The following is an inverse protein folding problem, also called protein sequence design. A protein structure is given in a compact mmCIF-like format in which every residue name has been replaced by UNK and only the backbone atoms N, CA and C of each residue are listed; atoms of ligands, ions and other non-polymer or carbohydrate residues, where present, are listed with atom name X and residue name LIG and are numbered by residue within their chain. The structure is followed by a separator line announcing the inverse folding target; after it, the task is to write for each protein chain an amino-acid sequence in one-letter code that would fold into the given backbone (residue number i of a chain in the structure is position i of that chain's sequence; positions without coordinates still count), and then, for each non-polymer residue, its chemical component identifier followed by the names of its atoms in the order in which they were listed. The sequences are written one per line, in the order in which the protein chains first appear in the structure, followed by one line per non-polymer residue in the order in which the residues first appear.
data_IF_885529237303
#
_entry.id   IF_885529237303
#
_cell.length_a   1.000
_cell.length_b   1.000
_cell.length_c   1.000
_cell.angle_alpha   90.00
_cell.angle_beta   90.00
_cell.angle_gamma   90.00
#
_symmetry.space_group_name_H-M   'P 1'
#
loop_
_entity.id
_entity.type
_entity.pdbx_description
1 polymer ?
#
# COMPACT_ATOMS: atom_id res chain seq x y z
N UNK A 1 -18.75 -8.94 19.91
CA UNK A 1 -17.50 -8.87 18.97
C UNK A 1 -18.33 -9.62 17.18
N UNK A 2 -19.48 -10.51 17.47
CA UNK A 2 -20.04 -10.66 15.92
C UNK A 2 -20.07 -10.10 15.31
N UNK A 3 -21.29 -8.70 15.42
CA UNK A 3 -21.40 -7.47 14.55
C UNK A 3 -20.22 -6.58 13.41
N UNK A 4 -19.45 -6.72 14.23
CA UNK A 4 -17.93 -5.82 13.81
C UNK A 4 -17.18 -7.16 12.73
N UNK A 5 -16.99 -8.24 13.41
CA UNK A 5 -16.47 -9.41 12.45
C UNK A 5 -17.08 -9.70 11.38
N UNK A 6 -19.14 -9.47 11.41
CA UNK A 6 -19.47 -9.43 9.57
C UNK A 6 -19.71 -8.58 9.11
N UNK A 7 -19.72 -7.23 9.08
CA UNK A 7 -19.52 -5.81 8.53
C UNK A 7 -18.21 -5.13 8.78
N UNK A 8 -16.78 -5.67 8.80
CA UNK A 8 -15.78 -4.93 8.82
C UNK A 8 -15.51 -4.28 7.84
N UNK A 9 -16.07 -5.46 6.44
CA UNK A 9 -15.77 -4.30 5.12
C UNK A 9 -16.65 -3.20 4.90
N UNK A 10 -17.99 -3.24 5.17
CA UNK A 10 -18.85 -2.21 4.83
C UNK A 10 -18.76 -1.23 5.65
N UNK A 11 -18.12 -1.43 7.11
CA UNK A 11 -17.53 -0.59 8.30
C UNK A 11 -15.62 0.25 7.66
N UNK A 12 -15.12 -0.66 7.31
CA UNK A 12 -14.08 -0.39 6.61
C UNK A 12 -14.38 0.65 6.00
N UNK A 13 -15.15 0.50 4.31
CA UNK A 13 -15.19 1.23 3.37
C UNK A 13 -16.27 2.68 3.60
N UNK A 14 -17.17 2.24 4.95
CA UNK A 14 -17.89 3.81 5.26
C UNK A 14 -16.50 4.96 5.92
N UNK A 15 -16.03 3.95 6.34
CA UNK A 15 -15.05 5.02 7.21
C UNK A 15 -13.41 5.59 6.00
N UNK A 16 -13.29 4.58 5.31
CA UNK A 16 -12.34 5.25 4.64
C UNK A 16 -12.56 5.67 3.36
N UNK A 17 -13.60 5.80 2.86
CA UNK A 17 -14.50 6.48 1.71
C UNK A 17 -14.41 8.24 2.19
N UNK A 18 -15.07 8.33 2.78
CA UNK A 18 -15.62 9.58 3.67
C UNK A 18 -14.04 10.35 4.05
N UNK A 19 -13.35 9.28 4.72
CA UNK A 19 -12.24 10.19 5.51
C UNK A 19 -11.36 10.96 3.83
N UNK A 20 -11.02 9.76 3.02
CA UNK A 20 -10.50 9.92 1.95
C UNK A 20 -10.44 10.84 1.26
N UNK A 21 -12.29 11.65 1.36
CA UNK A 21 -12.88 12.59 0.92
C UNK A 21 -12.60 13.50 1.34
N UNK A 22 -13.20 13.62 2.78
CA UNK A 22 -12.28 14.54 4.04
C UNK A 22 -10.92 15.27 3.68
N UNK A 23 -10.13 14.19 3.35
CA UNK A 23 -8.85 14.63 3.73
C UNK A 23 -8.49 15.03 2.27
N UNK A 24 -9.18 14.58 0.82
CA UNK A 24 -8.67 15.19 -0.15
C UNK A 24 -9.50 16.55 -0.36
N UNK A 25 -10.68 16.73 0.04
CA UNK A 25 -11.35 17.79 -0.09
C UNK A 25 -10.45 19.29 0.67
N UNK A 26 -9.66 18.60 2.10
CA UNK A 26 -9.06 19.42 2.65
C UNK A 26 -7.62 19.70 2.49
N UNK A 27 -7.43 18.99 1.15
CA UNK A 27 -6.03 18.86 0.38
C UNK A 27 -5.66 19.86 -0.69
N UNK A 28 -4.84 20.14 -0.85
CA UNK A 28 -4.22 21.46 -2.22
C UNK A 28 -3.05 20.51 -2.77
N UNK A 29 -3.39 20.65 -4.40
CA UNK A 29 -2.62 20.24 -5.50
C UNK A 29 -0.96 21.07 -5.34
N UNK A 30 -0.92 22.04 -4.90
CA UNK A 30 0.22 22.56 -4.77
C UNK A 30 0.78 22.42 -3.45
N UNK A 31 2.01 22.32 -2.90
CA UNK A 31 2.89 22.59 -1.48
C UNK A 31 3.00 23.46 -1.14
N UNK A 32 2.22 23.51 0.02
CA UNK A 32 1.66 25.19 0.75
C UNK A 32 2.72 25.14 1.86
N UNK A 33 3.20 26.48 1.77
CA UNK A 33 4.52 26.58 3.08
C UNK A 33 3.82 27.17 4.25
N UNK A 34 4.58 27.34 5.14
CA UNK A 34 4.52 28.39 6.11
C UNK A 34 4.94 29.88 5.89
N UNK A 35 5.92 29.68 5.43
CA UNK A 35 6.46 31.04 5.00
C UNK A 35 6.66 30.82 3.13
N UNK A 36 5.63 31.62 2.14
CA UNK A 36 5.70 31.21 1.38
C UNK A 36 6.59 31.84 0.37
N UNK A 37 7.37 32.88 0.94
CA UNK A 37 8.12 34.10 0.56
C UNK A 37 9.37 33.64 0.13
N UNK A 38 10.61 33.17 2.11
CA UNK A 38 11.26 32.22 1.92
C UNK A 38 11.13 30.33 1.40
N UNK A 39 10.10 30.21 1.14
CA UNK A 39 9.91 28.96 0.46
C UNK A 39 10.66 29.20 -1.09
N UNK A 40 10.21 30.54 -1.84
CA UNK A 40 10.46 30.46 -3.08
C UNK A 40 11.53 31.34 -3.21
N UNK A 41 12.62 31.86 -2.00
CA UNK A 41 13.48 32.20 -1.98
C UNK A 41 15.09 30.81 -2.19
N UNK A 42 14.47 29.67 -1.32
CA UNK A 42 15.20 28.73 -1.25
C UNK A 42 15.04 28.03 -2.24
N UNK A 43 13.99 28.31 -3.29
CA UNK A 43 13.75 27.08 -4.80
C UNK A 43 14.98 28.45 -5.53
N UNK A 44 14.83 29.10 -5.47
CA UNK A 44 15.77 29.97 -6.53
C UNK A 44 17.16 30.17 -6.33
N UNK A 45 17.64 30.07 -4.72
CA UNK A 45 19.29 30.14 -4.90
C UNK A 45 19.82 28.75 -5.08
N UNK A 46 18.92 27.59 -5.60
CA UNK A 46 19.50 26.62 -6.31
C UNK A 46 20.07 27.16 -7.70
N UNK A 47 19.53 28.10 -8.28
CA UNK A 47 20.49 28.44 -9.74
C UNK A 47 21.42 29.95 -9.25
N UNK A 48 21.54 29.92 -7.71
CA UNK A 48 22.51 31.39 -7.96
C UNK A 48 24.05 30.36 -7.26
N UNK A 49 25.37 30.89 -8.14
CA UNK A 49 26.59 30.90 -7.98
C UNK A 49 27.13 31.22 -6.80
N UNK A 50 26.32 31.64 -6.00
CA UNK A 50 27.05 32.39 -4.58
C UNK A 50 26.50 31.72 -3.69
N UNK A 51 25.91 30.50 -3.95
CA UNK A 51 24.96 30.02 -2.65
C UNK A 51 25.54 29.09 -2.43
N UNK A 52 26.02 28.83 -0.59
CA UNK A 52 26.98 28.40 -0.06
C UNK A 52 26.77 27.25 0.33
N UNK A 53 25.30 26.62 0.85
CA UNK A 53 24.68 25.67 1.35
C UNK A 53 24.29 24.76 0.14
N UNK A 54 24.74 23.37 0.60
CA UNK A 54 24.69 22.01 -0.65
C UNK A 54 22.66 21.98 -0.70
N UNK A 55 22.57 21.41 -1.82
CA UNK A 55 21.04 21.15 -2.50
C UNK A 55 20.32 20.61 -1.20
N UNK A 56 20.90 19.19 -0.08
CA UNK A 56 20.31 18.63 0.47
C UNK A 56 19.90 19.83 1.84
N UNK A 57 20.90 20.77 1.48
CA UNK A 57 20.70 21.51 3.47
C UNK A 57 19.14 22.63 3.03
N UNK A 58 19.45 22.92 1.55
CA UNK A 58 18.53 23.78 0.86
C UNK A 58 16.96 22.64 0.45
N UNK A 59 16.86 21.70 0.31
CA UNK A 59 16.27 20.58 0.33
C UNK A 59 14.87 20.67 1.90
N UNK A 60 16.21 20.39 3.03
CA UNK A 60 15.71 19.97 4.53
C UNK A 60 15.40 21.34 4.82
N UNK A 61 15.60 22.28 4.69
CA UNK A 61 14.92 23.87 5.10
C UNK A 61 13.86 23.87 4.30
N UNK A 62 13.76 23.94 2.95
CA UNK A 62 12.36 23.53 1.95
C UNK A 62 11.27 22.57 3.13
N UNK A 63 11.61 21.09 3.10
CA UNK A 63 10.91 20.37 3.68
C UNK A 63 10.56 20.87 4.96
N UNK A 64 11.13 22.20 6.04
CA UNK A 64 10.61 22.33 6.46
C UNK A 64 9.74 22.93 7.15
N UNK A 65 9.76 24.06 5.65
CA UNK A 65 8.32 25.23 5.98
C UNK A 65 7.06 24.60 5.10
N UNK A 66 7.04 22.82 4.97
CA UNK A 66 5.74 22.37 4.35
C UNK A 66 4.55 22.15 4.80
N UNK A 67 3.57 22.49 5.34
CA UNK A 67 2.45 22.14 5.72
C UNK A 67 1.91 20.59 4.85
N UNK A 68 0.76 20.27 5.87
CA UNK A 68 0.12 18.69 5.60
C UNK A 68 -0.90 18.41 4.85
N UNK A 69 -1.17 20.14 3.94
CA UNK A 69 -2.16 20.01 3.01
C UNK A 69 -1.75 19.32 1.43
N UNK A 70 -0.93 19.56 1.40
CA UNK A 70 -0.10 18.50 0.47
C UNK A 70 -0.61 17.07 0.11
N UNK A 71 0.28 16.80 1.80
CA UNK A 71 -0.13 14.85 1.78
C UNK A 71 -1.21 14.80 2.24
N UNK A 72 -2.28 15.46 2.94
CA UNK A 72 -3.63 15.16 3.06
C UNK A 72 -4.15 14.82 1.17
N UNK A 73 -4.11 15.61 0.38
CA UNK A 73 -4.56 15.51 -0.77
C UNK A 73 -3.86 13.90 -1.64
N UNK A 74 -2.71 13.97 -1.48
CA UNK A 74 -2.34 12.31 -1.99
C UNK A 74 -2.89 11.19 -1.18
N UNK A 75 -2.60 11.53 0.16
CA UNK A 75 -2.73 10.57 1.23
C UNK A 75 -4.88 10.13 1.02
N UNK A 76 -5.59 11.29 0.52
CA UNK A 76 -7.08 11.20 0.54
C UNK A 76 -7.40 10.55 -0.40
N UNK A 77 -6.62 10.57 -1.45
CA UNK A 77 -7.20 9.72 -2.74
C UNK A 77 -5.99 8.52 -2.26
N UNK A 78 -5.09 8.01 -1.85
CA UNK A 78 -4.78 6.71 -1.26
C UNK A 78 -5.60 6.08 -0.81
N UNK A 79 -6.11 6.22 0.54
CA UNK A 79 -7.25 6.11 1.59
C UNK A 79 -8.67 5.93 0.52
N UNK A 80 -8.96 6.92 0.04
CA UNK A 80 -10.41 6.26 -1.05
C UNK A 80 -10.39 5.42 -1.93
N UNK A 81 -9.09 5.16 -2.41
CA UNK A 81 -9.04 4.06 -3.70
C UNK A 81 -8.50 3.09 -2.87
N UNK A 82 -8.13 2.91 -1.94
CA UNK A 82 -7.74 1.62 -0.84
C UNK A 82 -9.06 0.82 -0.24
N UNK A 83 -10.41 2.27 -0.07
CA UNK A 83 -11.22 1.71 0.01
C UNK A 83 -12.54 1.33 -1.17
N UNK A 84 -12.47 1.77 -1.96
CA UNK A 84 -12.74 1.34 -3.36
C UNK A 84 -11.97 -0.15 -3.89
N UNK A 85 -10.83 -0.24 -3.53
CA UNK A 85 -10.15 -1.95 -3.80
C UNK A 85 -10.87 -2.68 -2.85
N UNK A 86 -11.10 -1.92 -1.57
CA UNK A 86 -11.96 -3.31 -0.66
C UNK A 86 -13.42 -3.65 -1.23
N UNK A 87 -14.17 -2.33 -1.70
CA UNK A 87 -15.63 -2.91 -2.16
C UNK A 87 -15.12 -3.42 -3.57
N UNK A 88 -14.26 -3.61 -4.30
CA UNK A 88 -14.19 -4.23 -5.73
C UNK A 88 -13.62 -5.48 -5.29
N UNK A 89 -13.01 -6.08 -4.16
CA UNK A 89 -12.56 -7.09 -3.39
C UNK A 89 -14.02 -8.16 -2.98
N UNK A 90 -14.65 -7.43 -2.66
CA UNK A 90 -15.65 -7.97 -1.75
C UNK A 90 -16.67 -8.12 -2.73
N UNK A 91 -16.54 -7.56 -3.89
CA UNK A 91 -17.99 -7.66 -5.03
C UNK A 91 -17.61 -9.23 -5.80
N UNK A 92 -15.92 -9.23 -5.75
CA UNK A 92 -15.57 -10.09 -6.63
C UNK A 92 -15.46 -11.85 -5.99
N UNK A 93 -14.95 -11.49 -4.48
CA UNK A 93 -15.21 -12.76 -3.57
C UNK A 93 -15.96 -12.56 -2.49
N UNK A 94 -17.20 -12.24 -2.56
CA UNK A 94 -17.95 -12.24 -0.78
C UNK A 94 -18.19 -13.81 -0.88
N UNK A 95 -18.41 -13.81 0.32
CA UNK A 95 -19.18 -14.87 0.77
C UNK A 95 -20.50 -15.15 0.78
N UNK A 96 -20.79 -16.66 0.42
CA UNK A 96 -22.57 -17.24 0.71
C UNK A 96 -22.60 -16.37 1.96
N UNK A 97 -23.99 -15.80 1.63
CA UNK A 97 -24.42 -15.28 2.79
C UNK A 97 -24.17 -14.00 3.20
N UNK A 98 -23.01 -12.94 2.66
CA UNK A 98 -22.80 -11.59 2.90
C UNK A 98 -21.63 -11.35 3.58
N UNK A 99 -20.98 -12.15 4.64
CA UNK A 99 -19.81 -11.93 5.34
C UNK A 99 -18.85 -12.67 5.58
N UNK A 100 -18.05 -11.30 4.55
CA UNK A 100 -16.89 -11.01 4.08
C UNK A 100 -16.32 -11.27 3.17
N UNK A 101 -14.87 -11.50 2.84
CA UNK A 101 -14.31 -11.52 1.90
C UNK A 101 -13.75 -13.16 1.71
N UNK A 102 -13.47 -14.41 0.64
CA UNK A 102 -13.07 -15.13 0.74
C UNK A 102 -12.14 -14.96 -0.55
N UNK A 103 -10.61 -16.19 -0.74
CA UNK A 103 -9.73 -16.04 -1.45
C UNK A 103 -10.59 -16.39 -2.68
N UNK A 104 -9.58 -15.92 -4.08
CA UNK A 104 -10.48 -16.57 -4.99
C UNK A 104 -10.05 -18.48 -4.94
N UNK A 105 -10.58 -19.01 -5.76
CA UNK A 105 -10.88 -20.33 -5.41
C UNK A 105 -9.77 -21.01 -5.95
N UNK A 106 -9.23 -20.50 -7.66
CA UNK A 106 -7.65 -20.95 -8.15
C UNK A 106 -6.37 -20.18 -7.78
N UNK A 107 -5.50 -20.75 -7.27
CA UNK A 107 -4.07 -20.38 -6.77
C UNK A 107 -3.56 -19.66 -7.55
N UNK A 108 -3.95 -19.89 -9.21
CA UNK A 108 -3.59 -19.10 -10.16
C UNK A 108 -3.79 -17.17 -9.64
N UNK A 109 -5.18 -17.35 -9.70
CA UNK A 109 -5.43 -16.37 -9.29
C UNK A 109 -5.41 -15.12 -8.35
N UNK A 110 -5.03 -15.95 -7.71
CA UNK A 110 -4.45 -15.72 -6.01
C UNK A 110 -2.45 -14.73 -6.52
N UNK A 111 -2.45 -15.62 -7.68
CA UNK A 111 -0.86 -14.75 -7.72
C UNK A 111 -1.48 -13.68 -8.50
N UNK A 112 -1.75 -14.10 -9.70
CA UNK A 112 -2.68 -12.66 -10.81
C UNK A 112 -2.95 -11.09 -9.99
N UNK A 113 -3.95 -11.45 -8.85
CA UNK A 113 -3.97 -10.11 -7.94
C UNK A 113 -2.89 -9.92 -7.46
N UNK A 114 -1.94 -10.55 -6.78
CA UNK A 114 -0.30 -9.95 -6.14
C UNK A 114 0.04 -9.07 -7.08
N UNK A 115 0.19 -9.33 -8.45
CA UNK A 115 0.82 -9.06 -9.38
C UNK A 115 0.10 -7.56 -9.59
N UNK A 116 -1.17 -8.03 -9.90
CA UNK A 116 -2.10 -6.84 -10.29
C UNK A 116 -1.93 -5.54 -9.10
N UNK A 117 -1.69 -5.93 -8.19
CA UNK A 117 -1.32 -5.20 -6.94
C UNK A 117 0.38 -4.07 -6.99
N UNK A 118 0.84 -5.38 -6.73
CA UNK A 118 2.25 -4.51 -7.59
C UNK A 118 2.07 -3.59 -8.56
N UNK A 119 1.30 -3.95 -10.09
CA UNK A 119 1.59 -3.06 -10.98
C UNK A 119 1.03 -1.77 -10.26
N UNK A 120 -0.09 -1.63 -9.53
CA UNK A 120 -0.82 -0.24 -9.25
C UNK A 120 0.24 0.44 -8.03
N UNK A 121 0.42 -0.61 -7.40
CA UNK A 121 1.82 0.50 -6.44
C UNK A 121 2.78 0.99 -7.05
N UNK A 122 3.47 0.72 -8.15
CA UNK A 122 4.24 1.20 -8.70
C UNK A 122 3.53 2.08 -10.09
N UNK A 123 2.89 2.09 -10.53
CA UNK A 123 1.97 2.99 -11.27
C UNK A 123 1.92 4.11 -10.51
N UNK A 124 1.35 3.65 -9.57
CA UNK A 124 0.82 5.17 -8.48
C UNK A 124 2.11 5.68 -7.88
N UNK A 125 3.22 5.14 -7.51
CA UNK A 125 4.74 5.73 -7.36
C UNK A 125 5.35 6.27 -8.70
N UNK A 126 5.37 5.96 -9.53
CA UNK A 126 5.40 6.60 -10.92
C UNK A 126 4.78 8.31 -10.96
N UNK A 127 3.22 7.81 -10.78
CA UNK A 127 2.30 9.27 -10.99
C UNK A 127 3.11 9.90 -9.71
N UNK A 128 2.93 9.50 -8.67
CA UNK A 128 3.17 10.31 -7.43
C UNK A 128 4.75 11.36 -7.64
N UNK A 129 5.94 10.54 -8.54
CA UNK A 129 7.01 10.92 -9.24
C UNK A 129 6.95 12.54 -9.79
N UNK A 130 5.95 11.82 -11.09
CA UNK A 130 5.79 13.01 -12.28
C UNK A 130 5.15 13.83 -11.66
N UNK A 131 4.18 13.69 -10.88
CA UNK A 131 3.41 15.24 -10.22
C UNK A 131 4.75 16.10 -8.98
N UNK A 132 5.60 15.03 -8.59
CA UNK A 132 6.57 16.08 -7.29
C UNK A 132 7.68 16.66 -8.69
N UNK A 133 7.84 16.13 -9.84
CA UNK A 133 9.24 16.98 -10.74
C UNK A 133 8.16 18.40 -11.01
N UNK A 134 6.99 17.82 -11.64
CA UNK A 134 6.34 18.98 -12.24
C UNK A 134 6.12 20.07 -11.19
N UNK A 135 5.78 19.64 -10.10
CA UNK A 135 5.99 20.64 -9.01
C UNK A 135 7.24 21.25 -8.45
N UNK A 136 8.59 21.52 -8.96
CA UNK A 136 9.70 21.83 -8.54
C UNK A 136 10.25 20.91 -7.70
N UNK A 137 9.47 20.30 -6.59
CA UNK A 137 9.99 19.94 -5.58
C UNK A 137 11.19 19.30 -5.29
N UNK A 138 11.30 18.79 -6.56
CA UNK A 138 12.59 18.07 -6.46
C UNK A 138 13.71 18.63 -7.19
N UNK A 139 13.43 19.84 -7.60
CA UNK A 139 14.91 20.65 -7.78
C UNK A 139 16.00 20.78 -6.73
N UNK A 140 15.09 21.34 -5.64
CA UNK A 140 16.27 21.34 -4.53
C UNK A 140 16.79 20.16 -4.00
N UNK A 141 16.40 19.11 -4.56
CA UNK A 141 17.52 17.67 -4.25
C UNK A 141 18.57 17.61 -5.67
N UNK A 142 18.40 18.37 -6.44
CA UNK A 142 19.46 17.75 -7.25
C UNK A 142 18.82 17.14 -8.48
N UNK A 143 19.08 17.56 -9.87
CA UNK A 143 18.74 16.27 -11.01
C UNK A 143 19.41 15.48 -10.87
N UNK A 144 20.27 14.84 -10.12
CA UNK A 144 20.95 13.55 -9.82
C UNK A 144 20.40 12.87 -8.91
N UNK A 145 19.79 13.25 -7.83
CA UNK A 145 19.06 12.16 -7.07
C UNK A 145 18.05 11.87 -7.70
N UNK A 146 17.23 13.20 -8.56
CA UNK A 146 16.00 13.15 -8.84
C UNK A 146 15.93 11.54 -9.94
N UNK A 147 17.03 11.79 -10.76
CA UNK A 147 17.71 10.32 -11.50
C UNK A 147 17.72 9.23 -11.28
N UNK A 148 18.83 9.24 -9.89
CA UNK A 148 18.69 8.06 -9.08
C UNK A 148 17.48 7.30 -8.45
N UNK A 149 16.50 8.20 -7.72
CA UNK A 149 15.71 7.77 -7.65
C UNK A 149 14.50 7.09 -8.57
N UNK A 150 14.29 8.15 -9.71
CA UNK A 150 13.62 6.77 -10.79
C UNK A 150 14.44 6.09 -11.37
N UNK A 151 16.05 5.85 -11.18
CA UNK A 151 16.40 4.48 -11.98
C UNK A 151 16.34 3.74 -11.25
N UNK A 152 15.89 4.10 -9.21
CA UNK A 152 15.83 3.05 -8.52
C UNK A 152 14.27 2.57 -8.70
N UNK A 153 13.22 3.43 -8.77
CA UNK A 153 12.08 2.47 -9.11
C UNK A 153 11.84 1.92 -10.55
N UNK A 154 12.39 2.40 -11.81
CA UNK A 154 12.43 1.52 -12.87
C UNK A 154 13.27 -0.02 -12.49
N UNK A 155 14.09 0.13 -11.64
CA UNK A 155 14.15 -1.36 -11.26
C UNK A 155 13.81 -2.39 -10.78
N UNK A 156 13.44 -1.43 -9.51
CA UNK A 156 12.77 -2.29 -8.10
C UNK A 156 11.45 -2.62 -8.77
N UNK A 157 10.59 -1.96 -9.64
CA UNK A 157 9.31 -2.18 -9.94
C UNK A 157 9.08 -3.71 -10.74
N UNK A 158 10.30 -3.74 -11.88
CA UNK A 158 10.14 -5.42 -12.03
C UNK A 158 10.64 -6.48 -11.33
N UNK A 159 11.70 -6.08 -10.35
CA UNK A 159 12.21 -6.86 -9.31
C UNK A 159 11.24 -7.52 -8.31
N UNK A 160 10.20 -6.31 -7.95
CA UNK A 160 8.98 -6.74 -7.11
C UNK A 160 8.27 -7.83 -7.29
N UNK A 161 7.83 -7.47 -8.61
CA UNK A 161 7.06 -8.31 -9.83
C UNK A 161 7.49 -9.96 -9.31
N UNK A 162 8.96 -9.93 -10.44
CA UNK A 162 9.34 -11.17 -10.19
C UNK A 162 9.53 -12.03 -8.69
N UNK A 163 9.62 -11.43 -7.65
CA UNK A 163 9.80 -11.48 -6.24
C UNK A 163 7.90 -11.82 -6.02
N UNK A 164 6.95 -11.23 -6.09
CA UNK A 164 5.72 -11.48 -5.61
C UNK A 164 5.41 -12.90 -6.90
N UNK A 165 5.62 -12.91 -7.94
CA UNK A 165 5.51 -14.09 -8.65
C UNK A 165 6.53 -15.52 -8.45
N UNK A 166 7.75 -15.59 -7.88
CA UNK A 166 7.95 -16.42 -7.08
C UNK A 166 8.04 -17.18 -5.98
N UNK A 167 7.63 -16.18 -4.85
CA UNK A 167 7.51 -15.99 -3.46
C UNK A 167 5.72 -16.56 -3.90
N UNK A 168 4.74 -15.81 -4.51
CA UNK A 168 3.22 -16.23 -4.38
C UNK A 168 3.33 -17.65 -4.87
N UNK A 169 3.86 -18.14 -6.05
CA UNK A 169 3.96 -19.81 -6.41
C UNK A 169 4.43 -20.42 -5.59
N UNK A 170 5.68 -20.28 -4.86
CA UNK A 170 5.90 -21.16 -3.76
C UNK A 170 5.25 -21.05 -2.94
N UNK A 171 4.46 -20.13 -2.09
CA UNK A 171 3.16 -20.01 -1.04
C UNK A 171 2.18 -21.17 -1.44
N UNK A 172 1.33 -20.76 -2.73
CA UNK A 172 0.68 -21.31 -3.22
C UNK A 172 0.65 -22.62 -3.41
N UNK A 173 1.74 -23.23 -3.97
CA UNK A 173 2.59 -25.01 -3.70
C UNK A 173 2.12 -25.18 -2.61
N UNK A 174 2.22 -24.68 -1.57
CA UNK A 174 1.65 -25.30 -0.37
C UNK A 174 0.50 -24.68 0.55
N UNK A 175 -0.99 -24.28 -0.36
CA UNK A 175 -1.65 -23.82 0.45
C UNK A 175 -2.76 -25.07 0.44
N UNK A 176 -3.60 -25.13 1.83
CA UNK A 176 -4.80 -26.12 1.49
C UNK A 176 -5.80 -25.66 0.77
N UNK A 177 -7.28 -26.26 1.19
CA UNK A 177 -7.86 -26.26 0.44
C UNK A 177 -8.78 -24.87 0.22
N UNK A 178 -8.81 -24.04 -0.77
CA UNK A 178 -9.21 -23.07 -1.30
C UNK A 178 -10.90 -22.88 -2.02
N UNK A 179 -11.54 -22.51 -1.52
CA UNK A 179 -11.55 -20.91 -0.83
C UNK A 179 -11.74 -20.55 0.70
N UNK A 180 -10.72 -19.42 1.26
CA UNK A 180 -10.56 -19.35 2.55
C UNK A 180 -11.20 -17.76 3.17
N UNK A 181 -12.41 -18.08 3.96
CA UNK A 181 -12.66 -16.95 4.68
C UNK A 181 -11.89 -16.07 5.44
N UNK A 182 -11.98 -14.47 5.07
CA UNK A 182 -11.41 -13.87 6.25
C UNK A 182 -12.05 -13.38 7.18
N UNK A 183 -13.58 -13.66 7.40
CA UNK A 183 -14.31 -13.34 8.66
C UNK A 183 -14.36 -14.89 9.27
N UNK A 184 -14.78 -15.59 8.93
CA UNK A 184 -14.94 -17.37 9.91
C UNK A 184 -13.62 -18.20 10.17
N UNK A 185 -13.02 -17.80 10.89
CA UNK A 185 -12.23 -19.01 11.84
C UNK A 185 -12.50 -20.29 11.46
N UNK A 186 -11.56 -21.10 10.43
CA UNK A 186 -12.19 -22.45 10.48
C UNK A 186 -11.46 -23.59 11.62
N UNK A 187 -12.03 -23.08 12.86
CA UNK A 187 -11.66 -23.99 14.43
C UNK A 187 -11.43 -25.64 14.08
N UNK A 188 -12.44 -26.16 12.94
CA UNK A 188 -12.46 -27.55 12.52
C UNK A 188 -10.75 -28.39 11.92
N UNK A 189 -10.05 -27.36 11.65
CA UNK A 189 -8.80 -27.72 10.57
C UNK A 189 -7.60 -27.36 11.48
N UNK A 190 -6.93 -28.44 11.50
CA UNK A 190 -5.45 -28.79 12.61
C UNK A 190 -4.63 -27.70 11.91
N UNK A 191 -4.15 -27.02 12.54
CA UNK A 191 -3.06 -26.35 12.52
C UNK A 191 -1.97 -27.04 11.69
N UNK A 192 -0.98 -26.62 10.55
CA UNK A 192 -0.09 -26.99 9.88
C UNK A 192 1.31 -26.77 10.71
N UNK A 193 1.37 -25.49 11.01
CA UNK A 193 2.89 -24.99 11.96
C UNK A 193 3.39 -23.83 11.88
N UNK A 194 3.29 -23.67 13.65
CA UNK A 194 3.94 -22.15 14.10
C UNK A 194 4.58 -21.49 13.46
N UNK A 195 5.62 -21.71 12.82
CA UNK A 195 6.36 -21.41 11.81
C UNK A 195 5.97 -20.69 11.13
N UNK A 196 4.84 -20.97 10.19
CA UNK A 196 4.43 -20.55 8.74
C UNK A 196 3.61 -19.40 9.36
N UNK A 197 3.19 -19.28 10.49
CA UNK A 197 1.72 -18.64 10.83
C UNK A 197 2.71 -17.26 10.88
N UNK A 198 3.89 -16.90 11.77
CA UNK A 198 5.02 -15.69 12.04
C UNK A 198 5.86 -15.39 10.88
N UNK A 199 5.85 -16.48 9.66
CA UNK A 199 6.52 -16.04 8.74
C UNK A 199 5.64 -15.03 8.23
N UNK A 200 4.40 -14.81 7.78
CA UNK A 200 2.82 -14.46 7.49
C UNK A 200 2.31 -13.72 8.48
N UNK A 201 2.64 -13.64 9.80
CA UNK A 201 2.21 -12.79 10.78
C UNK A 201 3.22 -11.34 10.83
N UNK A 202 4.16 -11.52 10.43
CA UNK A 202 5.00 -10.23 11.05
C UNK A 202 5.05 -9.43 9.28
N UNK A 203 4.94 -9.79 8.23
CA UNK A 203 4.59 -9.13 7.03
C UNK A 203 3.07 -8.11 7.05
N UNK A 204 2.16 -9.28 8.03
CA UNK A 204 0.90 -8.63 7.64
C UNK A 204 1.23 -7.33 9.09
N UNK A 205 1.64 -7.23 9.87
CA UNK A 205 1.54 -6.38 11.46
C UNK A 205 2.22 -5.06 10.62
N UNK A 206 3.75 -5.37 9.58
CA UNK A 206 4.38 -4.41 8.89
C UNK A 206 3.19 -3.59 8.12
N UNK A 207 2.55 -4.39 7.56
CA UNK A 207 1.87 -3.84 6.44
C UNK A 207 0.51 -2.80 7.11
N UNK A 208 0.17 -3.41 8.43
CA UNK A 208 -0.86 -2.51 9.29
C UNK A 208 -0.35 -1.45 9.81
N UNK A 209 1.02 -1.03 10.06
CA UNK A 209 1.87 -0.37 10.43
C UNK A 209 2.22 0.96 9.16
N UNK A 210 2.16 0.32 8.22
CA UNK A 210 2.51 0.77 6.99
C UNK A 210 0.95 1.80 6.83
N UNK A 211 -0.09 1.07 6.85
CA UNK A 211 -1.01 1.76 6.45
C UNK A 211 -1.46 2.83 8.12
N UNK A 212 -1.42 2.76 8.67
CA UNK A 212 -1.74 3.81 10.13
C UNK A 212 -0.59 4.62 10.05
N UNK A 213 0.88 4.64 9.62
CA UNK A 213 1.65 5.40 9.60
C UNK A 213 1.54 6.00 8.46
N UNK A 214 1.20 6.18 6.96
CA UNK A 214 1.18 6.86 5.89
C UNK A 214 -0.28 7.64 5.62
N UNK A 215 -1.21 7.79 6.54
CA UNK A 215 -2.10 8.98 6.31
C UNK A 215 -1.92 9.85 6.64
N UNK A 216 -0.40 10.37 7.13
CA UNK A 216 -0.09 11.91 6.90
C UNK A 216 1.00 12.14 5.92
N UNK A 217 1.43 10.95 5.23
CA UNK A 217 2.42 11.13 4.23
C UNK A 217 2.06 11.17 2.42
N UNK A 218 2.05 12.10 2.01
CA UNK A 218 2.89 12.47 0.31
C UNK A 218 2.74 10.93 -0.36
N UNK A 219 2.57 9.81 0.14
CA UNK A 219 2.68 8.66 -0.82
C UNK A 219 0.99 8.06 -1.10
N UNK A 220 1.26 7.44 -2.33
CA UNK A 220 0.30 6.49 -2.72
C UNK A 220 0.70 5.20 -1.94
N UNK A 221 1.01 4.62 -0.85
CA UNK A 221 1.48 3.41 -0.77
C UNK A 221 0.27 2.79 0.37
N UNK A 222 -0.77 3.57 0.69
CA UNK A 222 -1.47 2.56 1.72
C UNK A 222 -2.61 1.93 0.54
N UNK A 223 -3.08 1.95 -0.79
CA UNK A 223 -3.21 1.12 -1.50
C UNK A 223 -3.02 -0.01 -1.65
N UNK A 224 -1.72 0.12 -2.13
CA UNK A 224 -1.17 -1.27 -2.00
C UNK A 224 -0.56 -2.27 -0.95
N UNK A 225 -0.70 -0.89 0.24
CA UNK A 225 -0.52 -1.22 1.57
C UNK A 225 -1.44 -2.74 2.17
N UNK A 226 -2.89 -1.74 1.66
CA UNK A 226 -3.52 -2.38 2.28
C UNK A 226 -4.24 -3.97 1.41
N UNK A 227 -4.12 -3.73 -0.03
CA UNK A 227 -4.54 -4.97 -0.65
C UNK A 227 -2.80 -6.28 -0.30
N UNK A 228 -1.78 -5.62 0.11
CA UNK A 228 -0.73 -6.61 0.55
C UNK A 228 -1.21 -7.17 2.12
N UNK A 229 -1.69 -6.48 2.81
CA UNK A 229 -2.46 -6.96 3.71
C UNK A 229 -2.91 -7.84 3.92
N UNK A 230 -4.26 -7.69 3.09
CA UNK A 230 -5.34 -8.49 2.91
C UNK A 230 -5.28 -9.78 2.13
N UNK A 231 -3.70 -9.68 1.56
CA UNK A 231 -3.32 -10.97 0.35
C UNK A 231 -2.44 -11.51 1.32
N UNK A 232 -1.68 -10.78 2.49
CA UNK A 232 -0.72 -11.23 3.71
C UNK A 232 -1.55 -12.83 4.65
N UNK A 233 -2.77 -11.88 5.47
CA UNK A 233 -3.57 -12.56 5.92
C UNK A 233 -4.11 -13.71 5.28
N UNK A 234 -4.85 -13.40 3.91
CA UNK A 234 -5.34 -14.36 3.42
C UNK A 234 -4.21 -16.05 3.44
N UNK A 235 -3.03 -15.08 2.43
CA UNK A 235 -1.98 -16.55 2.58
C UNK A 235 -1.59 -17.37 3.81
N UNK A 236 -1.29 -16.12 4.77
CA UNK A 236 -1.56 -17.04 6.56
C UNK A 236 -2.63 -18.03 6.45
N UNK A 237 -3.48 -18.17 6.22
CA UNK A 237 -4.98 -18.62 6.54
C UNK A 237 -5.21 -19.53 5.93
N UNK A 238 -4.93 -19.42 4.55
CA UNK A 238 -4.71 -20.87 3.74
C UNK A 238 -3.07 -21.72 4.15
N UNK A 239 -2.42 -21.13 4.42
CA UNK A 239 -1.22 -21.66 4.53
C UNK A 239 -1.59 -22.38 5.81
N UNK A 240 -2.13 -22.25 7.08
CA UNK A 240 -2.13 -22.74 8.52
C UNK A 240 -3.15 -23.63 8.53
N UNK A 241 -3.79 -24.03 7.16
CA UNK A 241 -5.02 -24.93 7.17
C UNK A 241 -4.01 -26.54 6.20
N UNK A 242 -4.17 -27.47 6.95
CA UNK A 242 -3.58 -28.72 6.30
C UNK A 242 -4.16 -29.12 5.35
N UNK A 243 -3.75 -29.39 3.87
CA UNK A 243 -3.74 -29.62 2.45
C UNK A 243 -4.30 -31.44 2.91
N UNK A 244 -5.63 -32.10 2.19
CA UNK A 244 -6.03 -33.25 2.42
C UNK A 244 -5.22 -34.29 1.55
N UNK A 245 -4.29 -33.75 1.27
CA UNK A 245 -3.58 -35.19 0.25
C UNK A 245 -2.43 -35.93 1.35
N UNK A 246 -2.24 -35.54 2.60
CA UNK A 246 -2.10 -36.12 3.54
C UNK A 246 -2.80 -36.85 4.63
N UNK A 247 -4.33 -36.95 4.29
CA UNK A 247 -4.94 -38.07 4.85
C UNK A 247 -5.44 -39.23 4.63
N UNK A 248 -4.65 -39.63 4.23
CA UNK A 248 -4.56 -41.44 3.37
C UNK A 248 -3.19 -41.82 3.49
N UNK A 249 -2.60 -41.48 4.44
CA UNK A 249 -1.68 -42.85 4.95
C UNK A 249 -1.64 -42.91 6.27
#
# INVERSE_FOLDING_TARGET
MGFIRRNWVYLFCAATIPIGYLLFAHGLTYPVYTDQALASELKMAVFDSEETRSLSQLGDALRSLRTPRHAFMQGGISLGLAGLAVAGLFAAFRQAGGRGINTPREAGTFIRLGLAATALFWASEFFSYDLDIRRGDWLVGGGPAAAAGFLGMVILAPVSAIFVWAVGRAIASKFGKLPVSLANWDSANNARSWRIMILFALPAVLCGYLLAGNFTSSNFAQTPALITFLYVILASRAAWLVSSENSQD
#
